data_IF_558327460843
#
_entry.id   IF_558327460843
#
_cell.length_a   1.000
_cell.length_b   1.000
_cell.length_c   1.000
_cell.angle_alpha   90.00
_cell.angle_beta   90.00
_cell.angle_gamma   90.00
#
_symmetry.space_group_name_H-M   'P 1'
#
loop_
_entity.id
_entity.type
_entity.pdbx_description
1 polymer ?
#
# COMPACT_ATOMS: atom_id res chain seq x y z
N UNK A 1 36.49 32.34 51.96
CA UNK A 1 36.30 30.96 52.64
C UNK A 1 34.82 30.75 52.71
N UNK A 2 34.31 29.89 51.90
CA UNK A 2 32.80 29.25 52.11
C UNK A 2 31.87 29.80 51.34
N UNK A 3 30.67 29.38 50.67
CA UNK A 3 30.62 28.47 50.21
C UNK A 3 29.59 28.11 49.18
N UNK A 4 30.03 27.66 47.57
CA UNK A 4 29.14 27.84 46.79
C UNK A 4 27.73 26.62 47.00
N UNK A 5 26.76 26.97 46.62
CA UNK A 5 25.41 26.58 46.84
C UNK A 5 25.20 26.14 45.68
N UNK A 6 24.94 24.80 45.38
CA UNK A 6 24.74 24.31 44.12
C UNK A 6 23.63 23.91 43.96
N UNK A 7 22.54 24.43 43.47
CA UNK A 7 21.44 24.16 42.85
C UNK A 7 20.85 23.45 42.01
N UNK A 8 20.26 22.27 42.23
CA UNK A 8 20.31 20.91 41.54
C UNK A 8 18.90 21.54 41.38
N UNK A 9 18.73 21.63 40.11
CA UNK A 9 17.19 22.04 38.73
C UNK A 9 16.78 20.56 38.54
N UNK A 10 15.81 20.13 39.41
CA UNK A 10 15.48 19.04 39.40
C UNK A 10 14.28 19.10 37.93
N UNK A 11 14.84 18.47 36.85
CA UNK A 11 14.17 18.40 35.27
C UNK A 11 13.40 17.82 35.19
N UNK A 12 11.63 17.89 35.68
CA UNK A 12 10.68 16.94 35.59
C UNK A 12 10.37 16.47 33.93
N UNK A 13 10.24 15.49 34.13
CA UNK A 13 9.99 14.61 33.10
C UNK A 13 8.70 14.08 32.76
N UNK A 14 8.03 15.23 31.82
CA UNK A 14 6.58 15.00 31.56
C UNK A 14 6.23 13.93 30.42
N UNK A 15 5.39 12.81 30.92
CA UNK A 15 5.04 12.10 29.90
C UNK A 15 4.46 12.54 28.67
N UNK A 16 5.34 12.79 27.54
CA UNK A 16 4.91 12.82 26.57
C UNK A 16 3.84 11.68 26.06
N UNK A 17 2.16 12.26 25.47
CA UNK A 17 1.23 11.32 24.78
C UNK A 17 2.06 10.46 23.28
N UNK A 18 2.06 9.19 23.23
CA UNK A 18 2.42 8.42 22.37
C UNK A 18 1.29 9.06 21.51
N UNK A 19 1.29 9.59 20.04
CA UNK A 19 0.76 9.67 19.17
C UNK A 19 0.72 8.34 18.66
N UNK A 20 -0.88 8.03 18.76
CA UNK A 20 -1.07 6.42 17.51
C UNK A 20 -0.73 6.80 16.34
N UNK A 21 0.52 6.29 15.74
CA UNK A 21 0.60 6.11 14.32
C UNK A 21 -0.16 5.99 13.43
N UNK A 22 -1.03 6.77 12.68
CA UNK A 22 -1.68 6.41 11.66
C UNK A 22 -1.22 5.26 10.79
N UNK A 23 -1.64 4.03 10.07
CA UNK A 23 -1.75 3.30 9.40
C UNK A 23 -1.98 4.13 8.02
N UNK A 24 -0.81 3.15 7.21
CA UNK A 24 -0.66 3.75 5.58
C UNK A 24 -2.16 3.64 5.05
N UNK A 25 -2.22 4.50 4.03
CA UNK A 25 -3.26 3.78 3.47
C UNK A 25 -3.66 4.55 1.42
N UNK A 26 -3.77 3.98 0.46
CA UNK A 26 -3.12 4.73 -0.63
C UNK A 26 -4.73 4.31 -1.22
N UNK A 27 -5.02 5.38 -2.42
CA UNK A 27 -6.49 5.18 -3.02
C UNK A 27 -5.88 4.92 -4.87
N UNK A 28 -6.08 3.87 -5.66
CA UNK A 28 -6.09 3.67 -6.66
C UNK A 28 -7.03 4.06 -7.83
N UNK A 29 -7.09 5.38 -8.46
CA UNK A 29 -8.30 5.53 -9.69
C UNK A 29 -8.08 4.46 -10.94
N UNK A 30 -9.00 3.41 -11.04
CA UNK A 30 -9.29 2.65 -11.90
C UNK A 30 -9.91 3.59 -13.12
N UNK A 31 -9.22 2.92 -14.81
CA UNK A 31 -9.67 3.58 -16.06
C UNK A 31 -9.50 2.28 -16.78
N UNK A 32 -10.15 1.97 -17.94
CA UNK A 32 -10.41 1.27 -19.20
C UNK A 32 -9.18 1.39 -20.06
N UNK A 33 -8.73 0.72 -20.91
CA UNK A 33 -8.06 1.24 -22.32
C UNK A 33 -8.64 2.32 -23.21
N UNK A 34 -9.88 2.76 -23.10
CA UNK A 34 -9.98 4.09 -23.54
C UNK A 34 -10.61 4.79 -22.60
N UNK A 35 -9.73 5.26 -21.50
CA UNK A 35 -9.59 6.18 -20.54
C UNK A 35 -10.66 6.40 -19.78
N UNK A 36 -12.22 5.55 -19.82
CA UNK A 36 -13.63 5.53 -18.66
C UNK A 36 -12.90 5.52 -17.42
N UNK A 37 -13.77 5.81 -16.75
CA UNK A 37 -13.44 5.52 -15.17
C UNK A 37 -14.39 4.03 -14.80
N UNK A 38 -13.47 3.62 -13.71
CA UNK A 38 -14.37 2.01 -13.65
C UNK A 38 -14.48 2.42 -12.17
N UNK A 39 -14.00 3.34 -11.48
CA UNK A 39 -13.84 2.77 -9.98
C UNK A 39 -12.73 2.88 -9.27
N UNK A 40 -12.46 2.62 -8.05
CA UNK A 40 -11.08 2.70 -7.34
C UNK A 40 -11.10 1.22 -6.44
N UNK A 41 -9.29 1.43 -5.91
CA UNK A 41 -9.08 0.31 -5.45
C UNK A 41 -8.76 1.17 -4.00
N UNK A 42 -8.55 0.66 -2.90
CA UNK A 42 -7.98 1.33 -1.63
C UNK A 42 -7.55 0.31 -1.12
N UNK A 43 -6.56 0.50 -0.66
CA UNK A 43 -4.98 0.03 0.11
C UNK A 43 -5.01 0.39 1.28
N UNK A 44 -5.21 -0.38 2.50
CA UNK A 44 -5.35 -0.03 3.96
C UNK A 44 -4.13 -0.71 4.44
N UNK A 45 -3.11 -0.12 5.00
CA UNK A 45 -2.37 -1.29 5.93
C UNK A 45 -3.03 -1.90 7.21
N UNK A 46 -3.00 -2.97 7.16
CA UNK A 46 -3.06 -3.94 8.39
C UNK A 46 -2.26 -3.97 8.97
N UNK A 47 -2.88 -5.20 9.95
CA UNK A 47 -1.74 -5.97 11.02
C UNK A 47 -0.87 -6.57 10.01
N UNK A 48 -1.67 -7.50 9.52
CA UNK A 48 -0.31 -8.67 8.26
C UNK A 48 -1.32 -8.33 7.34
N UNK A 49 -0.46 -7.33 6.46
CA UNK A 49 -0.72 -7.23 5.06
C UNK A 49 -1.01 -6.03 5.21
N UNK A 50 -1.94 -6.08 3.90
CA UNK A 50 -3.00 -5.20 2.95
C UNK A 50 -3.99 -5.26 2.88
N UNK A 51 -5.39 -4.65 3.45
CA UNK A 51 -6.87 -5.27 2.78
C UNK A 51 -6.88 -4.28 1.49
N UNK A 52 -7.22 -4.60 0.42
CA UNK A 52 -7.47 -4.28 -0.79
C UNK A 52 -9.23 -4.24 -0.97
N UNK A 53 -9.41 -3.26 -0.96
CA UNK A 53 -11.17 -3.12 -1.00
C UNK A 53 -11.35 -2.34 -2.72
N UNK A 54 -12.06 -2.85 -3.39
CA UNK A 54 -12.79 -2.53 -4.61
C UNK A 54 -14.10 -2.04 -4.44
N UNK A 55 -14.06 -0.82 -5.11
CA UNK A 55 -15.14 -0.05 -5.42
C UNK A 55 -15.41 -0.15 -7.18
N UNK A 56 -16.29 -1.00 -7.87
CA UNK A 56 -16.10 -1.01 -9.14
C UNK A 56 -17.00 -1.13 -10.03
N UNK A 57 -17.20 -0.53 -11.08
CA UNK A 57 -18.54 -0.18 -12.44
C UNK A 57 -18.12 -0.84 -13.39
N UNK A 58 -19.07 -0.89 -14.43
CA UNK A 58 -18.92 -1.21 -15.98
C UNK A 58 -18.33 -1.81 -16.59
N UNK A 59 -17.98 -3.01 -15.36
CA UNK A 59 -17.20 -4.28 -15.73
C UNK A 59 -17.92 -5.26 -16.77
N UNK A 60 -17.38 -6.02 -17.28
CA UNK A 60 -18.04 -6.95 -17.96
C UNK A 60 -18.82 -8.55 -16.67
N UNK A 61 -19.91 -8.92 -17.00
CA UNK A 61 -20.44 -9.80 -15.87
C UNK A 61 -19.14 -11.02 -15.73
N UNK A 62 -18.76 -11.45 -15.05
CA UNK A 62 -18.00 -13.02 -14.83
C UNK A 62 -16.35 -12.43 -13.83
N UNK A 63 -15.86 -13.37 -13.92
CA UNK A 63 -14.38 -13.30 -13.08
C UNK A 63 -13.38 -12.31 -13.74
N UNK A 64 -12.94 -11.86 -13.23
CA UNK A 64 -11.61 -10.76 -13.18
C UNK A 64 -10.55 -11.11 -12.24
N UNK A 65 -9.72 -11.06 -13.00
CA UNK A 65 -8.03 -11.41 -12.51
C UNK A 65 -7.70 -9.96 -11.82
N UNK A 66 -6.85 -9.87 -10.64
CA UNK A 66 -6.36 -8.97 -10.16
C UNK A 66 -5.06 -8.88 -9.82
N UNK A 67 -3.90 -8.04 -10.52
CA UNK A 67 -2.69 -7.88 -9.90
C UNK A 67 -1.85 -6.65 -9.60
N UNK A 68 -1.12 -6.57 -8.56
CA UNK A 68 -0.03 -6.05 -9.16
C UNK A 68 1.27 -5.47 -9.67
N UNK A 69 1.33 -4.52 -10.20
CA UNK A 69 2.43 -4.69 -11.27
C UNK A 69 3.92 -3.51 -10.21
N UNK A 70 4.48 -3.92 -11.18
CA UNK A 70 6.05 -3.27 -10.38
C UNK A 70 6.44 -1.80 -10.64
N UNK A 71 5.27 -0.73 -11.52
CA UNK A 71 5.58 0.41 -12.09
C UNK A 71 3.91 0.78 -11.81
N UNK A 72 3.50 2.03 -11.18
CA UNK A 72 2.58 3.20 -11.67
C UNK A 72 2.34 3.84 -12.50
N UNK A 73 2.88 3.35 -13.75
CA UNK A 73 2.94 3.66 -15.06
C UNK A 73 1.36 3.08 -16.08
N UNK A 74 0.68 3.81 -15.99
CA UNK A 74 -0.57 3.09 -16.47
C UNK A 74 -1.30 3.88 -17.79
N UNK A 75 0.00 3.68 -18.65
CA UNK A 75 -0.65 4.31 -20.01
C UNK A 75 -1.20 3.42 -20.58
N UNK A 76 -2.74 3.75 -21.30
CA UNK A 76 -3.56 3.01 -21.96
C UNK A 76 -3.29 3.12 -23.63
N UNK A 77 -2.30 3.75 -24.09
CA UNK A 77 -1.58 3.44 -25.42
C UNK A 77 -0.57 1.97 -25.49
N UNK A 78 -0.24 1.77 -24.23
CA UNK A 78 0.89 0.64 -24.06
C UNK A 78 -0.15 -0.49 -23.62
N UNK A 79 -1.37 -0.51 -24.09
CA UNK A 79 -2.33 -1.68 -23.17
C UNK A 79 -1.93 -1.71 -21.80
N UNK A 80 -1.56 -0.48 -20.97
CA UNK A 80 -0.72 -1.04 -19.67
C UNK A 80 0.43 -1.90 -19.81
N UNK A 81 0.85 -2.12 -20.81
CA UNK A 81 2.39 -2.82 -20.33
C UNK A 81 3.52 -1.76 -19.72
N UNK A 82 3.42 -0.81 -19.99
CA UNK A 82 4.12 0.56 -19.57
C UNK A 82 4.22 0.00 -17.40
N UNK A 83 3.04 -0.65 -16.89
CA UNK A 83 3.29 -0.93 -15.61
C UNK A 83 4.52 -2.22 -14.75
N UNK A 84 4.67 -2.35 -16.35
CA UNK A 84 6.00 -3.53 -15.92
C UNK A 84 5.40 -4.99 -15.30
N UNK A 85 6.52 -5.62 -15.24
CA UNK A 85 5.64 -7.39 -14.91
C UNK A 85 4.83 -7.15 -13.61
N UNK A 86 4.05 -8.55 -13.20
CA UNK A 86 2.98 -8.58 -12.01
C UNK A 86 4.63 -8.66 -10.87
N UNK A 87 4.34 -7.75 -10.01
CA UNK A 87 4.82 -7.59 -8.86
C UNK A 87 5.13 -9.55 -7.94
N UNK A 88 6.26 -10.22 -8.11
CA UNK A 88 7.10 -11.18 -7.30
C UNK A 88 7.55 -10.79 -6.14
N UNK A 89 6.73 -11.21 -5.26
CA UNK A 89 7.14 -10.87 -3.42
C UNK A 89 8.37 -12.15 -3.47
N UNK A 90 8.23 -13.15 -4.16
CA UNK A 90 9.09 -14.55 -3.93
C UNK A 90 9.88 -14.81 -5.00
N UNK A 91 11.18 -14.66 -5.10
CA UNK A 91 11.93 -15.06 -6.12
C UNK A 91 12.06 -16.20 -6.69
N UNK A 92 11.60 -16.45 -8.03
CA UNK A 92 12.07 -18.70 -8.27
C UNK A 92 10.55 -19.23 -8.42
N UNK A 93 9.21 -18.09 -7.78
CA UNK A 93 7.75 -18.78 -7.73
C UNK A 93 7.51 -18.54 -9.35
N UNK A 94 6.46 -19.59 -9.30
CA UNK A 94 5.39 -19.57 -10.79
C UNK A 94 4.30 -18.62 -10.07
N UNK A 95 3.73 -18.21 -11.56
CA UNK A 95 2.30 -17.60 -11.23
C UNK A 95 1.64 -18.27 -11.12
N UNK A 96 0.43 -17.82 -9.95
CA UNK A 96 -0.92 -18.47 -9.66
C UNK A 96 -1.37 -19.24 -8.09
N UNK A 97 -1.65 -18.75 -7.41
CA UNK A 97 -1.56 -19.60 -6.12
C UNK A 97 -2.16 -21.09 -6.11
N UNK A 98 -2.88 -21.67 -7.27
CA UNK A 98 -2.99 -23.06 -7.78
C UNK A 98 -2.11 -23.81 -8.30
N UNK A 99 -0.85 -22.91 -9.04
CA UNK A 99 -0.12 -23.51 -9.56
C UNK A 99 1.13 -24.54 -8.93
N UNK A 100 1.31 -25.71 -9.64
CA UNK A 100 2.71 -26.11 -9.30
C UNK A 100 3.87 -25.29 -8.82
N UNK A 101 4.42 -24.79 -7.59
CA UNK A 101 5.54 -24.21 -7.21
C UNK A 101 4.73 -22.82 -7.33
N UNK A 102 3.85 -22.54 -7.33
CA UNK A 102 2.86 -21.52 -7.41
C UNK A 102 3.37 -20.41 -5.58
N UNK A 103 2.74 -19.02 -5.96
CA UNK A 103 3.21 -18.33 -4.85
C UNK A 103 2.57 -17.07 -4.87
#
# INVERSE_FOLDING_TARGET
MGRIALFIAALALLPMPAAAALKAKAVARLSSLEGKPLGTATFDAVNRGVLVTFDLHDLPPGAHAFHLHTSAKCDPKTGFTSAGPILTLVPGKSHGYLAEGGA
#
